data_IF_865181411442
#
_entry.id   IF_865181411442
#
_cell.length_a   1.000
_cell.length_b   1.000
_cell.length_c   1.000
_cell.angle_alpha   90.00
_cell.angle_beta   90.00
_cell.angle_gamma   90.00
#
_symmetry.space_group_name_H-M   'P 1'
#
loop_
_entity.id
_entity.type
_entity.pdbx_description
1 polymer ?
#
# COMPACT_ATOMS: atom_id res chain seq x y z
N UNK A 1 1.54 31.73 35.86
CA UNK A 1 1.75 31.37 34.06
C UNK A 1 3.49 30.96 34.16
N UNK A 2 3.15 29.36 34.50
CA UNK A 2 4.88 28.53 34.79
C UNK A 2 5.49 28.99 33.25
N UNK A 3 6.49 29.20 32.95
CA UNK A 3 6.56 29.70 31.16
C UNK A 3 7.65 28.11 31.36
N UNK A 4 7.48 27.34 30.24
CA UNK A 4 8.22 26.19 30.45
C UNK A 4 9.42 26.72 28.81
N UNK A 5 10.81 26.76 29.12
CA UNK A 5 11.92 26.71 28.30
C UNK A 5 11.82 25.54 27.52
N UNK A 6 11.74 25.18 26.44
CA UNK A 6 12.39 24.39 25.48
C UNK A 6 13.57 24.81 24.97
N UNK A 7 15.31 24.11 25.79
CA UNK A 7 16.14 24.39 25.61
C UNK A 7 16.66 23.90 24.35
N UNK A 8 16.33 24.45 23.11
CA UNK A 8 16.80 23.72 21.74
C UNK A 8 18.45 23.75 21.49
N UNK A 9 19.41 22.91 21.58
CA UNK A 9 20.33 22.76 21.40
C UNK A 9 20.94 22.33 20.26
N UNK A 10 21.81 23.62 19.88
CA UNK A 10 22.14 23.88 18.40
C UNK A 10 23.16 22.17 17.95
N UNK A 11 22.30 21.66 17.05
CA UNK A 11 22.78 19.96 16.66
C UNK A 11 24.24 20.45 15.46
N UNK A 12 25.27 20.07 15.41
CA UNK A 12 26.42 19.57 14.61
C UNK A 12 27.04 18.65 14.47
N UNK A 13 26.68 17.86 13.26
CA UNK A 13 27.15 16.45 13.17
C UNK A 13 26.83 15.19 13.85
N UNK A 14 26.79 15.35 15.09
CA UNK A 14 26.27 14.60 16.31
C UNK A 14 25.40 14.21 16.37
N UNK A 15 24.39 15.33 15.44
CA UNK A 15 22.75 15.41 15.71
C UNK A 15 22.40 14.21 14.87
N UNK A 16 22.16 13.74 13.96
CA UNK A 16 21.94 12.14 13.36
C UNK A 16 21.92 11.28 14.00
N UNK A 17 23.04 11.02 14.50
CA UNK A 17 23.43 9.81 15.44
C UNK A 17 22.10 9.87 16.34
N UNK A 18 22.18 11.24 17.29
CA UNK A 18 21.46 11.18 18.49
C UNK A 18 20.27 10.93 18.48
N UNK A 19 19.54 11.74 16.89
CA UNK A 19 17.86 11.50 16.37
C UNK A 19 17.42 10.26 15.93
N UNK A 20 18.58 9.24 15.25
CA UNK A 20 18.46 7.93 15.00
C UNK A 20 18.37 7.19 16.35
N UNK A 21 19.02 6.97 17.27
CA UNK A 21 19.46 6.80 18.58
C UNK A 21 17.85 7.20 19.49
N UNK A 22 17.28 8.37 18.97
CA UNK A 22 16.05 8.92 19.87
C UNK A 22 14.45 8.50 19.24
N UNK A 23 14.97 8.39 17.97
CA UNK A 23 14.09 7.21 17.27
C UNK A 23 13.94 5.69 17.27
N UNK A 24 14.82 5.56 17.57
CA UNK A 24 15.34 4.26 17.78
C UNK A 24 14.64 3.59 19.40
N UNK A 25 14.90 4.52 20.05
CA UNK A 25 14.25 4.22 21.13
C UNK A 25 13.16 4.46 21.70
N UNK A 26 12.21 5.10 20.86
CA UNK A 26 11.04 5.47 21.16
C UNK A 26 10.03 4.74 20.26
N UNK A 27 10.59 3.85 19.52
CA UNK A 27 10.10 2.86 18.54
C UNK A 27 10.17 1.64 18.76
N UNK A 28 11.95 1.05 19.42
CA UNK A 28 12.19 0.18 19.87
C UNK A 28 10.99 -1.05 20.69
N UNK A 29 10.21 -0.12 21.60
CA UNK A 29 9.31 -0.30 22.52
C UNK A 29 7.71 -1.20 22.13
N UNK A 30 7.77 -0.29 20.49
CA UNK A 30 6.93 -0.61 19.37
C UNK A 30 7.17 -2.65 19.34
N UNK A 31 8.67 -3.28 19.22
CA UNK A 31 9.28 -4.05 18.22
C UNK A 31 9.30 -4.92 19.55
N UNK A 32 8.93 -4.46 21.24
CA UNK A 32 9.12 -5.27 22.20
C UNK A 32 7.65 -6.76 21.81
N UNK A 33 8.32 -8.40 21.92
CA UNK A 33 7.02 -9.19 22.12
C UNK A 33 6.07 -8.17 23.46
N UNK A 34 5.12 -8.87 23.51
CA UNK A 34 4.48 -9.86 22.13
C UNK A 34 3.76 -8.93 21.09
N UNK A 35 3.54 -7.88 21.18
CA UNK A 35 2.94 -6.86 20.20
C UNK A 35 3.92 -6.96 18.24
N UNK A 36 5.26 -7.39 18.54
CA UNK A 36 6.08 -7.60 17.19
C UNK A 36 5.45 -8.29 15.76
N UNK A 37 4.95 -9.36 16.02
CA UNK A 37 4.50 -10.26 15.38
C UNK A 37 3.55 -9.56 14.83
N UNK A 38 2.00 -9.10 15.43
CA UNK A 38 0.91 -8.79 14.56
C UNK A 38 1.37 -7.12 14.18
N UNK A 39 2.06 -6.45 14.73
CA UNK A 39 3.00 -5.41 14.16
C UNK A 39 4.10 -5.38 12.37
N UNK A 40 4.75 -6.32 12.81
CA UNK A 40 5.23 -6.62 11.31
C UNK A 40 4.65 -7.63 10.54
N UNK A 41 3.65 -7.89 11.24
CA UNK A 41 2.02 -8.52 9.50
C UNK A 41 1.79 -7.52 8.69
N UNK A 42 1.44 -6.62 10.09
CA UNK A 42 0.50 -5.28 9.60
C UNK A 42 1.32 -4.08 8.24
N UNK A 43 3.01 -4.11 9.17
CA UNK A 43 3.71 -3.17 7.44
C UNK A 43 4.49 -4.58 6.86
N UNK A 44 4.47 -5.70 6.84
CA UNK A 44 4.00 -6.26 5.69
C UNK A 44 2.90 -6.11 4.62
N UNK A 45 2.08 -6.33 5.48
CA UNK A 45 0.75 -5.80 4.17
C UNK A 45 0.74 -4.22 3.86
N UNK A 46 0.78 -3.60 4.26
CA UNK A 46 1.18 -2.37 3.85
C UNK A 46 2.19 -1.89 3.04
N UNK A 47 3.30 -2.41 2.85
CA UNK A 47 4.39 -2.15 2.10
C UNK A 47 3.99 -3.49 0.89
N UNK A 48 2.77 -4.54 0.63
CA UNK A 48 2.67 -5.66 -0.41
C UNK A 48 1.61 -4.45 -1.46
N UNK A 49 0.29 -3.88 -0.23
CA UNK A 49 -0.09 -2.92 -1.10
C UNK A 49 0.08 -1.73 -1.45
N UNK A 50 0.99 -0.81 -0.86
CA UNK A 50 1.52 0.23 -1.20
C UNK A 50 2.71 0.36 -2.66
N UNK A 51 3.20 -0.62 -2.40
CA UNK A 51 4.26 -1.06 -3.48
C UNK A 51 3.79 -1.14 -4.66
N UNK A 52 2.60 -1.79 -4.65
CA UNK A 52 1.58 -2.25 -5.83
C UNK A 52 0.64 -1.22 -6.19
N UNK A 53 -0.03 -0.45 -5.34
CA UNK A 53 -1.13 0.93 -5.83
C UNK A 53 -0.33 1.79 -6.09
N UNK A 54 0.79 2.38 -5.30
CA UNK A 54 1.59 3.81 -5.74
C UNK A 54 2.46 3.62 -6.33
N UNK A 55 2.98 2.20 -6.55
CA UNK A 55 4.13 2.19 -7.61
C UNK A 55 3.60 2.42 -8.98
N UNK A 56 2.41 1.39 -9.23
CA UNK A 56 1.69 1.51 -10.11
C UNK A 56 1.00 3.16 -10.76
N UNK A 57 0.19 3.32 -10.07
CA UNK A 57 -0.89 4.91 -10.00
C UNK A 57 0.29 6.19 -10.89
N UNK A 58 1.88 6.33 -10.46
CA UNK A 58 3.05 6.70 -11.25
C UNK A 58 2.58 6.72 -12.73
N UNK A 59 2.50 5.58 -12.94
CA UNK A 59 2.97 5.17 -14.58
C UNK A 59 1.39 4.98 -15.46
N UNK A 60 0.34 4.93 -14.59
CA UNK A 60 -0.87 5.05 -15.21
C UNK A 60 -1.24 5.86 -16.37
N UNK A 61 -0.45 7.53 -15.96
CA UNK A 61 -1.32 7.62 -17.36
C UNK A 61 0.32 7.07 -18.76
N UNK A 62 1.27 6.88 -18.96
CA UNK A 62 2.33 6.37 -19.55
C UNK A 62 1.61 4.98 -20.02
N UNK A 63 1.01 4.33 -19.44
CA UNK A 63 0.69 3.06 -19.54
C UNK A 63 -0.86 3.43 -20.25
N UNK A 64 -1.72 4.38 -20.03
CA UNK A 64 -3.45 4.49 -20.39
C UNK A 64 -3.13 5.33 -21.67
N UNK A 65 -2.41 5.72 -21.90
CA UNK A 65 -2.25 7.11 -23.32
C UNK A 65 -2.73 6.22 -24.64
N UNK A 66 -1.61 5.28 -24.42
CA UNK A 66 -1.37 4.60 -25.63
C UNK A 66 -2.53 3.35 -26.50
N UNK A 67 -3.71 3.39 -25.19
CA UNK A 67 -5.31 2.42 -25.17
C UNK A 67 -5.89 3.41 -25.84
N UNK A 68 -5.94 4.85 -25.56
CA UNK A 68 -6.72 6.31 -25.93
C UNK A 68 -6.27 6.34 -27.21
N UNK A 69 -5.33 5.93 -28.32
CA UNK A 69 -4.48 5.86 -29.72
C UNK A 69 -5.52 5.32 -30.14
N UNK A 70 -6.64 5.83 -31.19
CA UNK A 70 -7.63 4.65 -31.93
C UNK A 70 -6.77 3.89 -33.27
N UNK A 71 -5.70 2.82 -32.90
CA UNK A 71 -4.95 2.26 -33.87
C UNK A 71 -5.61 0.86 -33.94
N UNK A 72 -6.32 0.77 -34.74
CA UNK A 72 -6.69 -1.13 -35.28
C UNK A 72 -5.58 -1.94 -34.66
N UNK A 73 -4.38 -1.67 -34.70
CA UNK A 73 -3.11 -2.24 -34.53
C UNK A 73 -3.04 -2.83 -32.79
N UNK A 74 -3.98 -2.67 -31.96
CA UNK A 74 -4.15 -3.03 -30.46
C UNK A 74 -4.70 -3.75 -30.28
N UNK A 75 -5.73 -4.38 -31.42
CA UNK A 75 -6.73 -5.29 -31.31
C UNK A 75 -5.83 -7.19 -31.29
N UNK A 76 -6.46 -7.56 -29.68
CA UNK A 76 -5.42 -8.98 -29.91
C UNK A 76 -4.31 -8.54 -28.60
N UNK A 77 -3.69 -7.75 -28.60
CA UNK A 77 -2.27 -7.27 -27.66
C UNK A 77 -2.42 -7.42 -26.44
N UNK A 78 -1.64 -8.02 -25.32
CA UNK A 78 -1.78 -8.18 -23.96
C UNK A 78 -1.36 -6.81 -23.77
N UNK A 79 -2.17 -6.66 -22.41
CA UNK A 79 -1.93 -5.41 -21.71
C UNK A 79 -0.18 -4.80 -21.72
N UNK A 80 0.70 -6.02 -21.10
CA UNK A 80 2.26 -5.35 -21.14
C UNK A 80 3.05 -5.32 -22.13
N UNK A 81 2.34 -6.12 -23.38
CA UNK A 81 2.69 -5.15 -24.93
C UNK A 81 2.60 -3.69 -25.00
N UNK A 82 1.17 -3.76 -24.88
CA UNK A 82 0.98 -1.94 -25.21
C UNK A 82 1.90 -1.13 -24.73
N UNK A 83 1.99 -1.07 -22.92
CA UNK A 83 2.41 -1.06 -21.76
C UNK A 83 4.40 -0.48 -22.24
N UNK A 84 4.93 -2.12 -22.84
CA UNK A 84 5.91 -1.95 -23.25
C UNK A 84 6.56 -0.85 -24.35
N UNK A 85 5.26 -1.02 -25.34
CA UNK A 85 5.34 0.15 -26.22
C UNK A 85 5.49 1.50 -25.89
N UNK A 86 4.40 1.55 -24.85
CA UNK A 86 4.42 3.37 -24.43
C UNK A 86 6.15 3.49 -24.00
N UNK A 87 6.35 2.86 -22.86
CA UNK A 87 7.67 3.08 -22.26
C UNK A 87 8.74 3.21 -23.01
N UNK A 88 8.93 2.33 -24.19
CA UNK A 88 10.05 2.26 -24.73
C UNK A 88 9.92 3.50 -26.15
N UNK A 89 8.80 4.17 -26.24
CA UNK A 89 8.80 5.02 -27.56
C UNK A 89 9.10 6.47 -26.61
N UNK A 90 9.06 6.30 -25.44
CA UNK A 90 9.17 7.62 -24.66
C UNK A 90 10.68 7.56 -24.52
N UNK A 91 11.78 6.62 -24.33
CA UNK A 91 12.87 6.34 -24.49
C UNK A 91 14.04 6.47 -25.99
N UNK A 92 13.42 6.63 -26.54
CA UNK A 92 14.37 6.53 -28.12
C UNK A 92 14.76 7.93 -28.50
N UNK A 93 15.71 8.58 -28.38
CA UNK A 93 16.78 9.40 -28.96
C UNK A 93 16.08 10.96 -28.87
N UNK A 94 17.58 11.12 -27.58
CA UNK A 94 17.96 12.79 -28.10
C UNK A 94 18.26 13.29 -29.06
N UNK A 95 17.72 13.22 -30.29
CA UNK A 95 17.93 14.03 -31.74
C UNK A 95 16.69 14.41 -32.19
N UNK A 96 15.85 14.61 -32.61
CA UNK A 96 14.81 15.39 -33.27
C UNK A 96 13.52 15.91 -32.56
N UNK A 97 13.28 17.17 -32.05
CA UNK A 97 12.58 17.80 -32.12
C UNK A 97 11.29 18.07 -33.10
N UNK A 98 10.65 16.70 -33.24
CA UNK A 98 9.56 16.88 -34.32
C UNK A 98 8.38 17.09 -32.83
N UNK A 99 7.92 18.01 -33.17
CA UNK A 99 6.72 18.55 -32.28
C UNK A 99 6.29 17.76 -30.95
N UNK A 100 6.34 18.43 -30.16
CA UNK A 100 5.94 17.92 -28.79
C UNK A 100 4.71 18.18 -28.02
N UNK A 101 3.80 17.72 -29.29
CA UNK A 101 2.56 17.80 -28.75
C UNK A 101 2.07 16.46 -27.80
N UNK A 102 2.81 16.82 -26.59
CA UNK A 102 2.28 16.46 -25.53
C UNK A 102 1.31 16.72 -25.12
N UNK A 103 0.27 15.97 -25.35
CA UNK A 103 -0.88 16.24 -25.20
C UNK A 103 -1.37 14.32 -24.28
N UNK A 104 -0.87 14.27 -23.47
CA UNK A 104 -1.47 13.82 -22.15
C UNK A 104 -3.10 13.51 -22.75
N UNK A 105 -3.57 12.27 -23.26
CA UNK A 105 -4.82 12.18 -24.08
C UNK A 105 -6.17 12.92 -22.71
N UNK A 106 -6.63 14.05 -23.02
CA UNK A 106 -7.45 13.75 -22.28
C UNK A 106 -8.61 12.86 -21.10
N UNK A 107 -8.99 11.87 -22.08
CA UNK A 107 -8.85 10.24 -21.87
C UNK A 107 -8.06 10.22 -20.55
N UNK A 108 -6.82 9.58 -20.37
CA UNK A 108 -6.38 9.00 -19.70
C UNK A 108 -6.12 9.72 -18.21
N UNK A 109 -6.36 11.31 -18.22
CA UNK A 109 -6.96 12.34 -16.97
C UNK A 109 -8.15 12.22 -16.49
N UNK A 110 -9.16 11.83 -17.74
CA UNK A 110 -10.29 11.53 -17.21
C UNK A 110 -10.50 10.27 -16.67
N UNK A 111 -9.79 9.48 -17.23
CA UNK A 111 -10.07 7.60 -16.42
C UNK A 111 -9.62 7.56 -14.77
N UNK A 112 -8.54 8.61 -14.84
CA UNK A 112 -7.57 9.00 -13.42
C UNK A 112 -8.38 9.76 -12.54
N UNK A 113 -9.39 10.86 -13.16
CA UNK A 113 -10.69 11.28 -12.09
C UNK A 113 -11.37 10.43 -11.41
N UNK A 114 -12.20 9.68 -13.13
CA UNK A 114 -13.09 8.82 -12.46
C UNK A 114 -12.28 7.90 -11.22
N UNK A 115 -11.67 7.24 -11.63
CA UNK A 115 -10.95 6.31 -10.76
C UNK A 115 -10.81 6.55 -9.31
N UNK A 116 -10.26 7.86 -9.41
CA UNK A 116 -9.82 8.75 -7.79
C UNK A 116 -11.60 8.74 -7.24
N UNK A 117 -12.38 9.13 -8.01
CA UNK A 117 -13.66 9.98 -7.18
C UNK A 117 -14.72 7.93 -7.22
N UNK A 118 -14.57 7.10 -7.47
CA UNK A 118 -14.83 5.60 -7.81
C UNK A 118 -13.95 5.05 -6.35
N UNK A 119 -12.89 5.39 -6.37
CA UNK A 119 -11.72 5.03 -5.21
C UNK A 119 -12.27 5.60 -3.92
N UNK A 120 -12.74 7.34 -3.73
CA UNK A 120 -13.50 7.14 -2.65
C UNK A 120 -14.62 6.35 -2.14
N UNK A 121 -15.36 7.03 -3.30
CA UNK A 121 -16.80 5.98 -2.74
C UNK A 121 -16.52 4.57 -1.69
N UNK A 122 -15.76 4.10 -2.96
CA UNK A 122 -15.35 2.77 -1.88
C UNK A 122 -14.92 2.74 -0.58
N UNK A 123 -13.82 3.52 -0.38
CA UNK A 123 -13.39 3.91 0.68
C UNK A 123 -13.92 3.98 1.93
N UNK A 124 -15.37 5.21 1.28
CA UNK A 124 -16.60 5.58 2.49
C UNK A 124 -17.39 4.43 2.58
N UNK A 125 -17.42 3.60 1.72
CA UNK A 125 -18.50 2.36 1.49
C UNK A 125 -17.77 1.32 2.22
N UNK A 126 -16.50 1.32 2.18
CA UNK A 126 -15.93 0.29 2.93
C UNK A 126 -16.15 0.55 4.82
N UNK A 127 -15.66 1.74 5.08
CA UNK A 127 -15.98 2.11 6.53
C UNK A 127 -17.86 2.27 6.89
N UNK A 128 -18.32 2.26 6.25
CA UNK A 128 -19.62 1.80 6.92
C UNK A 128 -19.81 0.32 7.17
N UNK A 129 -19.29 -0.34 5.88
CA UNK A 129 -19.68 -2.17 6.31
C UNK A 129 -18.06 -2.46 7.22
N UNK A 130 -17.26 -1.76 7.17
CA UNK A 130 -16.10 -2.17 8.48
C UNK A 130 -17.47 -2.57 9.52
N UNK A 131 -18.28 -2.03 9.88
CA UNK A 131 -18.68 -2.23 11.51
C UNK A 131 -19.64 -3.14 11.36
N UNK A 132 -19.66 -4.05 10.20
CA UNK A 132 -20.87 -5.04 10.27
C UNK A 132 -20.03 -6.26 10.03
N UNK A 133 -18.99 -6.11 8.53
CA UNK A 133 -18.45 -7.50 8.56
C UNK A 133 -17.29 -7.53 9.01
N UNK A 134 -16.77 -6.81 9.58
CA UNK A 134 -15.30 -6.85 10.87
C UNK A 134 -14.36 -6.69 9.39
N UNK A 135 -13.46 -5.65 10.16
CA UNK A 135 -12.09 -5.36 9.49
C UNK A 135 -11.17 -6.35 8.58
N UNK A 136 -11.05 -8.00 9.61
CA UNK A 136 -10.08 -8.89 8.79
C UNK A 136 -10.59 -9.27 7.15
N UNK A 137 -12.13 -9.40 7.84
CA UNK A 137 -12.89 -10.19 6.21
C UNK A 137 -12.74 -9.07 4.83
N UNK A 138 -12.57 -8.06 5.61
CA UNK A 138 -12.77 -6.93 3.85
C UNK A 138 -11.41 -6.75 3.64
N UNK A 139 -10.01 -6.66 4.79
CA UNK A 139 -8.80 -6.85 3.81
C UNK A 139 -8.67 -8.13 3.36
N UNK A 140 -9.49 -9.18 3.70
CA UNK A 140 -9.08 -10.19 2.83
C UNK A 140 -9.60 -10.34 1.50
N UNK A 141 -11.05 -9.68 1.71
CA UNK A 141 -11.51 -9.46 0.16
C UNK A 141 -11.01 -8.22 -0.46
N UNK A 142 -10.31 -7.54 -0.07
CA UNK A 142 -9.58 -6.36 -1.27
C UNK A 142 -8.33 -7.06 -2.05
N UNK A 143 -7.74 -8.09 -1.06
CA UNK A 143 -6.50 -8.47 -1.77
C UNK A 143 -7.03 -9.88 -2.11
N UNK A 144 -8.52 -10.67 -2.44
CA UNK A 144 -8.65 -11.35 -3.38
C UNK A 144 -9.06 -10.59 -4.29
N UNK A 145 -9.61 -9.36 -4.35
CA UNK A 145 -10.27 -8.88 -5.56
C UNK A 145 -9.32 -8.43 -6.51
N UNK A 146 -8.21 -7.48 -6.20
CA UNK A 146 -6.98 -7.06 -6.50
C UNK A 146 -6.30 -8.66 -7.25
N UNK A 147 -5.61 -9.81 -6.54
CA UNK A 147 -5.10 -10.82 -7.08
C UNK A 147 -6.01 -11.47 -8.37
N UNK A 148 -6.92 -11.44 -8.05
CA UNK A 148 -8.25 -11.74 -8.66
C UNK A 148 -7.92 -11.02 -10.22
N UNK A 149 -7.90 -9.64 -10.03
CA UNK A 149 -8.26 -8.88 -11.22
C UNK A 149 -6.66 -8.85 -11.94
N UNK A 150 -5.58 -8.81 -10.96
CA UNK A 150 -4.35 -8.87 -11.54
C UNK A 150 -3.71 -10.04 -12.47
N UNK A 151 -4.30 -11.06 -11.93
CA UNK A 151 -4.23 -12.48 -12.88
C UNK A 151 -5.15 -12.45 -13.74
N UNK A 152 -6.13 -11.96 -14.28
CA UNK A 152 -7.05 -11.85 -14.97
C UNK A 152 -6.40 -10.83 -16.36
N UNK A 153 -5.69 -9.94 -15.61
CA UNK A 153 -5.18 -8.95 -16.67
C UNK A 153 -4.22 -9.19 -17.17
N UNK A 154 -3.43 -10.15 -16.98
CA UNK A 154 -2.43 -10.83 -17.84
C UNK A 154 -3.00 -11.59 -19.19
N UNK A 155 -4.32 -12.04 -19.29
CA UNK A 155 -5.08 -13.13 -19.97
C UNK A 155 -5.73 -12.04 -20.96
N UNK A 156 -5.99 -11.20 -20.29
CA UNK A 156 -6.97 -10.33 -20.97
C UNK A 156 -6.32 -9.28 -22.52
N UNK A 157 -6.81 -9.29 -23.57
CA UNK A 157 -6.21 -8.98 -24.68
C UNK A 157 -7.46 -7.68 -25.07
N UNK A 158 -8.39 -6.81 -24.54
CA UNK A 158 -9.27 -6.62 -24.60
C UNK A 158 -9.12 -4.93 -23.66
N UNK A 159 -8.28 -4.03 -24.98
CA UNK A 159 -7.67 -2.70 -24.18
C UNK A 159 -8.63 -1.86 -22.79
N UNK A 160 -10.02 -1.92 -23.42
CA UNK A 160 -11.04 -1.31 -22.03
C UNK A 160 -10.92 -2.28 -21.33
N UNK A 161 -11.19 -3.70 -21.24
CA UNK A 161 -11.32 -4.19 -19.95
C UNK A 161 -10.01 -4.72 -19.05
N UNK A 162 -8.92 -4.22 -19.90
CA UNK A 162 -7.01 -4.45 -19.50
C UNK A 162 -7.24 -3.58 -18.64
N UNK A 163 -7.52 -2.11 -18.90
CA UNK A 163 -7.64 -0.71 -18.17
C UNK A 163 -8.26 -0.87 -17.04
N UNK A 164 -9.95 -1.31 -17.31
CA UNK A 164 -10.73 -1.75 -15.80
C UNK A 164 -9.90 -2.23 -14.77
N UNK A 165 -9.27 -3.66 -15.49
CA UNK A 165 -9.10 -4.60 -14.61
C UNK A 165 -7.76 -4.30 -13.77
N UNK A 166 -6.73 -3.41 -14.47
CA UNK A 166 -5.69 -2.37 -13.91
C UNK A 166 -6.38 -1.66 -12.64
N UNK A 167 -6.84 -0.84 -13.07
CA UNK A 167 -7.61 0.01 -11.81
C UNK A 167 -8.29 -1.06 -10.49
N UNK A 168 -8.74 -1.99 -10.75
CA UNK A 168 -9.53 -2.46 -9.66
C UNK A 168 -8.19 -3.58 -8.90
N UNK A 169 -6.91 -3.39 -9.75
CA UNK A 169 -5.47 -4.24 -9.12
C UNK A 169 -4.83 -2.66 -8.15
N UNK A 170 -5.04 -1.62 -8.29
CA UNK A 170 -4.52 -0.73 -7.56
C UNK A 170 -5.45 -0.21 -6.24
N UNK A 171 -6.80 -0.79 -6.57
CA UNK A 171 -7.49 -0.76 -5.32
C UNK A 171 -6.93 -1.49 -3.98
N UNK A 172 -5.56 -2.01 -3.94
CA UNK A 172 -5.42 -2.80 -2.81
C UNK A 172 -5.21 -1.68 -1.71
N UNK A 173 -4.77 -0.17 -2.19
CA UNK A 173 -4.42 0.66 -1.42
C UNK A 173 -5.40 0.99 0.00
N UNK A 174 -6.88 0.06 -0.24
CA UNK A 174 -7.77 0.43 0.76
C UNK A 174 -7.31 0.08 1.78
N UNK A 175 -6.79 -1.17 1.87
CA UNK A 175 -5.88 -1.30 3.01
C UNK A 175 -5.73 -0.71 4.43
N UNK A 176 -4.63 0.29 3.67
CA UNK A 176 -3.81 1.41 5.25
C UNK A 176 -5.38 1.88 5.79
N UNK A 177 -6.18 2.03 5.29
CA UNK A 177 -7.50 2.54 6.82
C UNK A 177 -7.26 1.24 7.31
N UNK A 178 -7.86 0.09 7.40
CA UNK A 178 -7.78 -0.84 7.77
C UNK A 178 -7.04 -1.54 9.29
N UNK A 179 -5.91 -1.04 8.32
CA UNK A 179 -4.77 -1.67 8.79
C UNK A 179 -3.98 -0.08 9.79
N UNK A 180 -4.34 1.21 9.85
CA UNK A 180 -4.23 1.97 10.91
C UNK A 180 -5.26 1.68 12.04
N UNK A 181 -6.29 1.49 11.66
CA UNK A 181 -6.84 1.26 12.17
C UNK A 181 -7.01 0.01 13.44
N UNK A 182 -6.32 -1.07 12.98
CA UNK A 182 -5.62 -2.12 13.58
C UNK A 182 -4.44 -1.70 14.64
N UNK A 183 -3.36 -0.87 14.46
CA UNK A 183 -2.11 -0.72 14.69
C UNK A 183 -2.96 0.72 15.97
N UNK A 184 -4.41 1.44 15.81
CA UNK A 184 -4.49 1.87 16.57
C UNK A 184 -5.29 1.14 18.12
N UNK A 185 -5.64 -0.09 17.61
CA UNK A 185 -6.51 -0.69 19.10
C UNK A 185 -5.49 -1.76 19.54
N UNK A 186 -4.54 -2.12 18.40
CA UNK A 186 -3.20 -3.15 18.98
C UNK A 186 -2.13 -2.50 19.92
N UNK A 187 -1.96 -0.95 19.67
CA UNK A 187 -0.88 -0.34 20.14
C UNK A 187 -1.88 0.61 21.57
N UNK A 188 -0.89 0.76 23.22
CA UNK A 188 -1.50 1.81 24.22
C UNK A 188 -1.35 2.76 23.58
N UNK A 189 -1.89 3.73 24.29
CA UNK A 189 -2.36 5.02 23.93
C UNK A 189 -1.21 5.53 23.85
N UNK A 190 -0.46 5.66 24.49
CA UNK A 190 0.82 6.52 24.59
C UNK A 190 1.83 6.13 23.06
N UNK A 191 1.50 5.01 22.57
CA UNK A 191 3.11 4.93 20.99
C UNK A 191 1.66 4.76 19.77
N UNK A 192 0.11 4.94 19.53
CA UNK A 192 -0.76 4.96 19.03
C UNK A 192 0.02 6.02 18.16
N UNK A 193 0.17 7.37 18.34
CA UNK A 193 0.96 7.82 16.99
C UNK A 193 1.81 7.36 16.28
N UNK A 194 2.81 7.12 17.19
CA UNK A 194 4.01 6.54 16.48
C UNK A 194 3.88 5.36 15.56
N UNK A 195 3.23 4.55 16.16
CA UNK A 195 2.54 3.04 14.85
C UNK A 195 1.89 3.40 13.95
N UNK A 196 1.40 4.67 13.73
CA UNK A 196 0.43 5.26 12.82
C UNK A 196 1.46 6.24 11.77
N UNK A 197 2.22 6.70 12.05
CA UNK A 197 3.35 7.65 11.62
C UNK A 197 4.46 6.47 10.86
N UNK A 198 4.97 5.77 11.60
CA UNK A 198 5.73 4.58 11.16
C UNK A 198 4.99 3.51 9.78
N UNK A 199 3.39 3.55 9.94
CA UNK A 199 3.49 2.32 8.90
C UNK A 199 3.10 3.47 7.80
N UNK A 200 2.92 4.96 7.52
CA UNK A 200 2.46 5.80 6.95
C UNK A 200 3.76 6.05 5.70
N UNK A 201 5.11 5.74 6.54
CA UNK A 201 6.39 5.99 6.24
C UNK A 201 6.81 4.53 5.42
N UNK A 202 6.34 3.70 6.09
CA UNK A 202 6.67 2.26 5.94
C UNK A 202 5.65 2.22 4.13
N UNK A 203 4.30 2.78 4.08
CA UNK A 203 3.97 2.55 3.20
C UNK A 203 4.51 3.54 2.11
N UNK A 204 4.72 4.83 2.29
CA UNK A 204 5.29 5.62 1.30
C UNK A 204 6.83 5.16 0.66
N UNK A 205 7.62 4.91 1.73
CA UNK A 205 8.72 4.74 1.32
C UNK A 205 8.64 3.49 0.59
N UNK A 206 7.67 2.36 0.38
CA UNK A 206 7.85 1.27 -0.22
C UNK A 206 7.15 1.48 -1.70
N UNK A 207 5.85 2.36 -1.99
CA UNK A 207 5.79 3.31 -3.13
C UNK A 207 6.61 4.12 -3.81
N UNK A 208 7.62 4.66 -3.24
CA UNK A 208 8.80 5.45 -4.02
C UNK A 208 9.90 4.36 -4.25
N UNK A 209 9.89 3.14 -3.42
CA UNK A 209 11.09 2.11 -4.00
C UNK A 209 10.49 1.51 -5.52
N UNK A 210 9.53 0.80 -5.28
CA UNK A 210 8.54 0.40 -6.19
C UNK A 210 8.08 1.48 -7.74
N UNK A 211 8.04 2.51 -7.31
CA UNK A 211 7.90 3.42 -8.88
C UNK A 211 9.49 3.30 -9.84
N UNK A 212 10.64 3.29 -8.84
CA UNK A 212 11.94 3.25 -9.61
C UNK A 212 12.46 2.22 -10.03
N UNK A 213 11.64 0.57 -9.47
CA UNK A 213 11.68 -0.43 -10.39
C UNK A 213 10.91 -0.56 -11.14
N UNK A 214 9.52 0.01 -11.20
CA UNK A 214 8.74 -0.21 -12.43
C UNK A 214 9.48 0.60 -13.86
N UNK A 215 9.73 1.92 -13.17
CA UNK A 215 10.43 2.47 -13.99
C UNK A 215 11.41 1.73 -14.64
N UNK A 216 12.47 0.86 -14.51
CA UNK A 216 13.20 0.17 -15.14
C UNK A 216 12.99 -1.22 -15.56
N UNK A 217 12.19 -1.82 -15.56
CA UNK A 217 11.75 -3.58 -15.82
C UNK A 217 10.48 -3.47 -16.62
N UNK A 218 9.67 -1.76 -16.98
CA UNK A 218 8.31 -1.36 -17.82
C UNK A 218 8.58 -1.71 -19.41
N UNK A 219 9.95 -1.19 -19.70
CA UNK A 219 10.02 -1.46 -20.87
C UNK A 219 10.40 -2.93 -21.53
N UNK A 220 11.52 -3.39 -21.09
CA UNK A 220 11.82 -4.69 -21.84
C UNK A 220 10.97 -5.87 -20.82
N UNK A 221 10.64 -5.86 -19.97
CA UNK A 221 10.15 -7.04 -18.44
C UNK A 221 8.98 -6.76 -17.91
N UNK A 222 8.14 -6.17 -18.96
CA UNK A 222 6.59 -5.75 -18.12
C UNK A 222 5.92 -6.81 -17.63
N UNK A 223 5.57 -8.54 -18.20
CA UNK A 223 5.25 -9.34 -18.21
C UNK A 223 5.61 -10.11 -16.79
N UNK A 224 7.01 -10.23 -16.69
CA UNK A 224 7.63 -10.65 -15.42
C UNK A 224 7.48 -9.83 -14.28
N UNK A 225 7.47 -8.23 -14.09
CA UNK A 225 7.11 -7.74 -13.62
C UNK A 225 5.94 -7.41 -12.82
N UNK A 226 4.62 -7.60 -14.17
CA UNK A 226 3.30 -7.77 -13.09
C UNK A 226 2.90 -8.91 -12.68
N UNK A 227 3.92 -10.48 -12.91
CA UNK A 227 3.69 -11.69 -12.87
C UNK A 227 4.53 -11.26 -11.29
N UNK A 228 5.62 -10.59 -10.79
CA UNK A 228 5.93 -10.42 -9.67
C UNK A 228 5.32 -9.58 -8.47
N UNK A 229 4.79 -8.14 -9.16
CA UNK A 229 3.53 -7.91 -8.65
C UNK A 229 2.23 -8.76 -8.27
N UNK A 230 2.00 -9.43 -8.66
CA UNK A 230 0.44 -10.48 -8.02
C UNK A 230 1.01 -11.67 -7.34
N UNK A 231 2.56 -11.98 -7.47
CA UNK A 231 2.66 -13.40 -6.53
C UNK A 231 2.87 -12.25 -4.90
N UNK A 232 3.49 -10.92 -4.65
CA UNK A 232 3.56 -9.93 -3.83
C UNK A 232 2.05 -9.54 -3.01
N UNK A 233 1.25 -9.73 -3.83
CA UNK A 233 -0.25 -9.27 -3.31
C UNK A 233 -0.84 -10.39 -2.90
N UNK A 234 -0.25 -12.17 -3.28
CA UNK A 234 -0.66 -13.22 -3.15
C UNK A 234 0.05 -13.67 -1.69
N UNK A 235 1.42 -13.38 -1.75
CA UNK A 235 1.94 -12.81 -0.36
C UNK A 235 1.26 -12.44 0.49
N UNK A 236 1.15 -10.95 0.53
CA UNK A 236 0.45 -10.32 1.29
C UNK A 236 -0.91 -10.89 1.64
N UNK A 237 -2.01 -11.91 0.52
CA UNK A 237 -3.17 -12.32 1.01
C UNK A 237 -2.62 -13.76 2.31
N UNK A 238 -1.73 -14.38 1.75
CA UNK A 238 -1.68 -15.19 2.49
C UNK A 238 -1.12 -14.74 4.02
N UNK A 239 -0.30 -14.19 3.89
CA UNK A 239 -0.03 -13.03 5.58
C UNK A 239 -1.54 -12.34 6.37
N UNK A 240 -2.46 -12.05 5.10
CA UNK A 240 -3.41 -11.37 5.83
C UNK A 240 -4.44 -12.76 6.60
N UNK A 241 -4.38 -14.11 6.23
CA UNK A 241 -4.61 -14.59 6.92
C UNK A 241 -4.62 -15.15 8.03
N UNK A 242 -3.31 -14.66 8.75
CA UNK A 242 -2.84 -14.67 10.12
C UNK A 242 -3.07 -13.51 10.80
N UNK A 243 -3.84 -12.74 10.09
CA UNK A 243 -4.27 -11.68 10.90
C UNK A 243 -4.99 -12.09 12.31
N UNK A 244 -5.09 -11.37 13.28
CA UNK A 244 -6.01 -11.66 14.59
C UNK A 244 -7.24 -11.00 14.29
N UNK A 245 -8.10 -11.93 14.74
CA UNK A 245 -10.13 -11.49 14.44
C UNK A 245 -10.28 -10.50 15.74
N UNK A 246 -11.12 -9.42 15.26
CA UNK A 246 -11.40 -8.05 16.15
C UNK A 246 -11.89 -8.97 17.49
N UNK A 247 -12.68 -10.01 17.90
CA UNK A 247 -13.29 -10.97 19.05
C UNK A 247 -11.61 -11.08 19.76
N UNK A 248 -10.12 -11.26 19.02
CA UNK A 248 -8.97 -11.80 19.33
C UNK A 248 -8.00 -10.39 19.67
N UNK A 249 -8.93 -9.45 19.12
CA UNK A 249 -7.93 -8.17 19.41
C UNK A 249 -8.65 -7.44 20.43
N UNK A 250 -9.58 -7.65 20.72
CA UNK A 250 -10.60 -6.93 21.99
C UNK A 250 -9.82 -7.70 23.06
N UNK A 251 -9.36 -9.13 23.11
CA UNK A 251 -9.00 -9.93 24.70
C UNK A 251 -7.40 -9.47 24.38
N UNK A 252 -6.69 -9.02 23.44
CA UNK A 252 -5.24 -8.85 23.14
C UNK A 252 -5.23 -7.47 24.09
N UNK A 253 -5.96 -6.50 23.83
CA UNK A 253 -6.00 -4.73 23.98
C UNK A 253 -6.37 -5.23 25.44
N UNK A 254 -7.41 -5.88 26.12
CA UNK A 254 -7.60 -5.93 27.58
C UNK A 254 -6.79 -6.68 28.44
N UNK A 255 -6.26 -7.87 27.49
CA UNK A 255 -5.70 -8.99 28.48
C UNK A 255 -4.58 -8.13 29.63
N UNK A 256 -4.42 -6.92 29.69
CA UNK A 256 -3.50 -6.59 30.63
C UNK A 256 -4.07 -5.83 31.63
N UNK A 257 -4.52 -6.62 32.92
CA UNK A 257 -4.16 -6.83 34.17
C UNK A 257 -4.71 -8.56 34.52
N UNK A 258 -3.85 -9.55 34.20
CA UNK A 258 -3.84 -11.01 35.08
C UNK A 258 -2.66 -11.25 34.68
N UNK A 259 -1.31 -10.94 35.41
CA UNK A 259 -0.72 -11.74 35.93
C UNK A 259 -0.26 -11.88 37.59
N UNK A 260 -0.16 -12.67 37.75
CA UNK A 260 -0.04 -12.85 39.48
C UNK A 260 -1.50 -11.92 40.44
N UNK A 261 -2.29 -12.91 40.65
CA UNK A 261 -3.18 -13.14 42.18
C UNK A 261 -2.86 -14.70 42.68
N UNK A 262 -1.89 -15.19 42.61
CA UNK A 262 -1.96 -16.08 43.55
C UNK A 262 -2.96 -16.17 44.44
N UNK A 263 -4.19 -16.92 44.51
CA UNK A 263 -5.07 -16.90 45.95
C UNK A 263 -4.14 -18.08 46.57
N UNK A 264 -2.98 -17.39 47.87
CA UNK A 264 -3.25 -17.67 49.11
C UNK A 264 -4.61 -17.82 49.51
N UNK A 265 -5.01 -19.08 49.75
CA UNK A 265 -6.44 -19.65 50.26
C UNK A 265 -6.01 -19.86 52.32
N UNK A 266 -6.42 -18.94 52.74
CA UNK A 266 -6.59 -19.56 54.17
C UNK A 266 -7.76 -20.25 54.51
N UNK A 267 -7.82 -21.40 55.20
CA UNK A 267 -8.60 -22.24 55.54
C UNK A 267 -8.12 -22.78 57.16
N UNK A 268 -8.59 -22.21 58.30
CA UNK A 268 -8.98 -22.96 59.68
C UNK A 268 -8.91 -24.11 59.76
#
# INVERSE_FOLDING_TARGET
VKNVYLNETTADNSAEISILKKIWNQTAPLFKPPLLKNSAILFYLLLSAFSTSTGFTMWVPTMTNEFFTDDESHHGRTFCEVASQSATTGSVNDTEIEDCSNSIQNGALYATMVYSGVSTMLMITLSFIVGVVGKKIITLAVFVMSFTAGTLLLFVKVPMLSIALFFMFLYVAQVLGNINTYLVELNPTHLRSMATCLSVVVARGSGFFSVQIIARLLGEYCTPMMSGYIVLVMSGFVVATFLPSESQLKIISQGEPNRTVDVESPKD
#
